data_IF_522064277860
#
_entry.id   IF_522064277860
#
_cell.length_a   1.000
_cell.length_b   1.000
_cell.length_c   1.000
_cell.angle_alpha   90.00
_cell.angle_beta   90.00
_cell.angle_gamma   90.00
#
_symmetry.space_group_name_H-M   'P 1'
#
loop_
_entity.id
_entity.type
_entity.pdbx_description
1 polymer ?
#
# COMPACT_ATOMS: atom_id res chain seq x y z
N UNK A 1 -0.25 -4.17 11.31
CA UNK A 1 -0.05 -4.09 9.93
C UNK A 1 -1.29 -5.32 9.39
N UNK A 2 -2.22 -3.81 8.91
CA UNK A 2 -3.27 -4.85 8.44
C UNK A 2 -3.15 -4.94 7.08
N UNK A 3 -4.05 -4.43 6.48
CA UNK A 3 -4.21 -4.81 4.50
C UNK A 3 -2.69 -3.49 4.51
N UNK A 4 -1.97 -3.15 5.07
CA UNK A 4 -0.68 -2.55 4.80
C UNK A 4 0.58 -2.93 4.18
N UNK A 5 0.53 -2.24 2.71
CA UNK A 5 1.83 -3.17 2.39
C UNK A 5 3.06 -2.09 1.87
N UNK A 6 2.62 -0.61 2.09
CA UNK A 6 3.99 0.07 2.12
C UNK A 6 3.49 1.19 2.92
N UNK A 7 4.23 2.29 4.10
CA UNK A 7 3.88 3.20 4.89
C UNK A 7 3.04 3.15 5.77
N UNK A 8 2.56 4.32 6.48
CA UNK A 8 1.41 4.19 7.57
C UNK A 8 1.04 5.35 7.62
N UNK A 9 -0.51 5.96 7.87
CA UNK A 9 -0.81 7.22 7.66
C UNK A 9 -2.11 6.73 9.43
N UNK A 10 -1.39 5.77 10.38
CA UNK A 10 -1.91 6.30 11.34
C UNK A 10 -2.09 7.27 12.86
N UNK A 11 -0.75 7.72 12.90
CA UNK A 11 -0.76 9.26 13.03
C UNK A 11 -1.48 10.41 12.57
N UNK A 12 -1.60 10.41 11.15
CA UNK A 12 -2.14 11.58 10.52
C UNK A 12 -3.78 11.32 10.77
N UNK A 13 -4.39 10.01 10.45
CA UNK A 13 -5.97 9.73 11.10
C UNK A 13 -5.67 10.50 12.14
N UNK A 14 -5.18 10.38 13.42
CA UNK A 14 -5.60 10.61 14.67
C UNK A 14 -5.46 11.92 15.11
N UNK A 15 -4.89 12.94 13.97
CA UNK A 15 -4.03 14.02 13.87
C UNK A 15 -5.13 15.17 14.60
N UNK A 16 -5.60 16.04 15.08
CA UNK A 16 -6.40 17.04 15.04
C UNK A 16 -6.18 18.08 14.03
N UNK A 17 -4.83 18.02 13.69
CA UNK A 17 -4.91 19.06 12.43
C UNK A 17 -5.04 18.74 11.66
N UNK A 18 -4.77 17.85 10.82
CA UNK A 18 -5.32 16.90 9.65
C UNK A 18 -6.55 16.18 9.70
N UNK A 19 -6.90 16.37 10.64
CA UNK A 19 -8.86 15.91 10.59
C UNK A 19 -9.54 17.19 10.24
N UNK A 20 -8.59 18.53 9.99
CA UNK A 20 -9.58 19.97 9.86
C UNK A 20 -8.34 20.49 8.26
N UNK A 21 -7.44 19.50 7.57
CA UNK A 21 -6.65 19.99 6.74
C UNK A 21 -7.64 19.99 5.03
N UNK A 22 -7.82 20.48 4.01
CA UNK A 22 -7.77 20.42 2.95
C UNK A 22 -7.00 19.49 1.94
N UNK A 23 -7.87 18.85 1.15
CA UNK A 23 -7.09 18.06 0.45
C UNK A 23 -6.68 19.00 -0.70
N UNK A 24 -5.20 18.49 -1.23
CA UNK A 24 -4.04 19.62 -2.05
C UNK A 24 -5.15 19.66 -3.36
N UNK A 25 -5.00 20.57 -4.09
CA UNK A 25 -5.38 20.62 -5.50
C UNK A 25 -4.10 20.43 -6.74
N UNK A 26 -2.86 20.46 -5.93
CA UNK A 26 -1.64 20.52 -6.84
C UNK A 26 -1.49 18.86 -7.78
N UNK A 27 -1.51 19.01 -9.09
CA UNK A 27 -1.63 17.61 -9.95
C UNK A 27 -0.52 16.58 -9.47
N UNK A 28 0.81 16.96 -9.33
CA UNK A 28 2.10 16.18 -9.20
C UNK A 28 1.47 15.48 -7.71
N UNK A 29 0.88 15.67 -7.05
CA UNK A 29 0.53 14.82 -5.30
C UNK A 29 -0.95 13.69 -5.99
N UNK A 30 -1.60 14.37 -6.88
CA UNK A 30 -2.84 13.44 -7.36
C UNK A 30 -2.38 11.56 -7.50
N UNK A 31 -3.16 10.64 -6.75
CA UNK A 31 -2.52 9.47 -6.79
C UNK A 31 -3.15 8.81 -7.89
N UNK A 32 -2.06 7.77 -8.32
CA UNK A 32 -2.21 7.05 -8.91
C UNK A 32 -2.95 5.55 -8.99
N UNK A 33 -3.49 4.77 -9.83
CA UNK A 33 -4.07 3.30 -9.72
C UNK A 33 -3.10 2.28 -8.76
N UNK A 34 -1.70 2.83 -8.98
CA UNK A 34 -0.99 2.10 -8.34
C UNK A 34 -0.54 2.47 -6.67
N UNK A 35 -1.19 3.59 -6.15
CA UNK A 35 -1.09 4.42 -4.81
C UNK A 35 -2.36 3.99 -4.47
N UNK A 36 -3.91 4.15 -5.20
CA UNK A 36 -4.86 3.86 -4.88
C UNK A 36 -5.33 2.40 -3.76
N UNK A 37 -5.63 1.16 -4.54
CA UNK A 37 -5.75 0.55 -3.79
C UNK A 37 -5.05 -0.87 -4.98
N UNK A 38 -3.80 -0.95 -5.04
CA UNK A 38 -3.36 -2.45 -5.89
C UNK A 38 -3.67 -3.40 -5.42
N UNK A 39 -3.96 -3.98 -6.79
CA UNK A 39 -4.42 -5.83 -6.17
C UNK A 39 -3.28 -6.57 -5.47
N UNK A 40 -3.54 -7.25 -4.39
CA UNK A 40 -2.75 -7.98 -3.62
C UNK A 40 -2.23 -9.34 -4.54
N UNK A 41 -3.29 -9.86 -5.43
CA UNK A 41 -2.68 -11.01 -6.35
C UNK A 41 -1.89 -10.75 -7.45
N UNK A 42 -2.34 -9.48 -8.09
CA UNK A 42 -1.44 -9.16 -8.97
C UNK A 42 0.06 -8.65 -8.55
N UNK A 43 0.22 -7.63 -7.39
CA UNK A 43 1.65 -7.35 -6.79
C UNK A 43 1.95 -8.82 -6.08
N UNK A 44 1.92 -9.89 -6.16
CA UNK A 44 2.46 -11.19 -5.41
C UNK A 44 3.25 -11.75 -6.38
N UNK A 45 2.43 -11.74 -7.70
CA UNK A 45 3.57 -11.99 -8.92
C UNK A 45 4.01 -11.41 -9.71
N UNK A 46 4.49 -9.74 -9.24
CA UNK A 46 5.14 -8.74 -9.90
C UNK A 46 6.69 -9.57 -10.07
N UNK A 47 6.77 -9.37 -11.32
CA UNK A 47 8.68 -9.92 -11.80
C UNK A 47 9.24 -8.60 -11.00
N UNK A 48 10.47 -8.94 -11.24
CA UNK A 48 11.74 -7.72 -11.16
C UNK A 48 12.07 -6.43 -11.97
N UNK A 49 11.10 -6.85 -13.40
CA UNK A 49 11.18 -6.07 -14.26
C UNK A 49 10.41 -5.02 -14.60
N UNK A 50 8.88 -5.57 -14.16
CA UNK A 50 7.75 -4.59 -13.83
C UNK A 50 8.11 -4.23 -12.24
N UNK A 51 8.59 -4.65 -11.06
CA UNK A 51 8.55 -3.79 -10.13
C UNK A 51 9.74 -2.49 -10.62
N UNK A 52 10.68 -2.79 -11.14
CA UNK A 52 11.91 -1.97 -11.46
C UNK A 52 11.02 -0.44 -12.10
N UNK A 53 10.57 -0.91 -13.16
CA UNK A 53 9.62 -0.10 -13.67
C UNK A 53 8.85 0.59 -13.33
N UNK A 54 7.74 0.19 -12.77
CA UNK A 54 6.43 0.61 -12.21
C UNK A 54 7.25 1.33 -11.13
N UNK A 55 7.68 1.03 -10.25
CA UNK A 55 8.27 2.27 -8.72
C UNK A 55 9.39 2.53 -9.24
N UNK A 56 9.85 3.02 -10.63
CA UNK A 56 11.31 3.61 -10.59
C UNK A 56 11.30 4.99 -9.82
N UNK A 57 9.94 5.71 -9.83
CA UNK A 57 10.21 7.10 -9.36
C UNK A 57 9.26 7.21 -7.97
N UNK A 58 8.78 5.89 -7.37
CA UNK A 58 8.68 5.85 -6.25
C UNK A 58 9.43 5.55 -5.01
N UNK A 59 8.92 5.45 -3.99
CA UNK A 59 9.85 5.49 -2.67
C UNK A 59 9.94 3.89 -2.19
N UNK A 60 8.76 3.22 -3.05
CA UNK A 60 8.70 1.79 -3.02
C UNK A 60 10.22 0.97 -3.63
N UNK A 61 10.68 1.99 -4.61
CA UNK A 61 11.77 1.19 -4.52
C UNK A 61 12.67 0.93 -3.72
N UNK A 62 12.91 2.01 -2.59
CA UNK A 62 13.80 1.62 -1.32
C UNK A 62 13.63 0.27 -0.62
N UNK A 63 12.64 -0.01 -0.89
CA UNK A 63 11.83 -1.47 0.22
C UNK A 63 12.52 -2.62 -0.84
N UNK A 64 13.13 -2.21 -2.11
CA UNK A 64 13.40 -3.97 -2.94
C UNK A 64 11.70 -4.28 -3.11
N UNK A 65 11.93 -5.09 -4.30
CA UNK A 65 10.65 -6.18 -4.34
C UNK A 65 10.60 -6.67 -3.70
N UNK A 66 11.90 -7.82 -2.74
CA UNK A 66 11.66 -8.52 -1.70
C UNK A 66 10.61 -8.13 -0.24
N UNK A 67 11.06 -6.70 -0.40
CA UNK A 67 10.42 -5.82 0.91
C UNK A 67 9.11 -5.89 0.56
N UNK A 68 8.28 -5.02 -0.72
CA UNK A 68 7.41 -5.26 -0.84
C UNK A 68 6.48 -6.69 -1.07
N UNK A 69 7.16 -7.79 -1.15
CA UNK A 69 6.58 -9.13 -1.63
C UNK A 69 6.16 -10.05 -0.35
N UNK A 70 7.07 -9.51 0.68
CA UNK A 70 7.30 -9.87 1.93
C UNK A 70 5.98 -9.28 3.04
N UNK A 71 5.50 -7.67 2.86
CA UNK A 71 4.42 -7.22 3.04
C UNK A 71 3.31 -7.58 2.53
N UNK A 72 3.19 -8.05 1.32
CA UNK A 72 2.22 -8.73 0.87
C UNK A 72 1.41 -9.64 1.19
N UNK A 73 2.51 -10.28 1.56
CA UNK A 73 2.06 -11.96 1.89
C UNK A 73 1.83 -11.74 3.19
N UNK A 74 2.05 -11.18 4.16
CA UNK A 74 1.47 -10.45 5.22
C UNK A 74 0.23 -10.11 5.43
N UNK A 75 0.04 -8.88 4.25
CA UNK A 75 -1.50 -8.38 3.91
C UNK A 75 -2.47 -9.76 3.45
N UNK A 76 -2.36 -10.96 2.68
CA UNK A 76 -2.94 -11.54 2.13
C UNK A 76 -3.25 -12.64 3.46
N UNK A 77 -2.43 -12.98 4.16
CA UNK A 77 -2.84 -13.74 5.25
C UNK A 77 -3.67 -13.02 6.01
N UNK A 78 -2.86 -11.97 6.38
CA UNK A 78 -4.51 -11.11 7.50
C UNK A 78 -5.58 -11.35 6.97
N UNK A 79 -6.08 -10.88 5.63
CA UNK A 79 -7.20 -10.56 4.83
C UNK A 79 -7.61 -11.84 4.74
N UNK A 80 -7.11 -13.12 4.31
CA UNK A 80 -7.87 -14.47 5.40
C UNK A 80 -8.26 -14.86 6.61
N UNK A 81 -7.33 -14.27 7.86
CA UNK A 81 -8.55 -14.44 8.71
C UNK A 81 -9.31 -13.64 9.07
N UNK A 82 -9.31 -12.40 8.57
CA UNK A 82 -10.14 -11.80 9.07
C UNK A 82 -11.77 -11.79 7.96
N UNK A 83 -11.45 -12.73 6.87
CA UNK A 83 -12.73 -13.37 6.44
C UNK A 83 -12.88 -14.45 7.07
N UNK A 84 -12.26 -15.32 7.98
CA UNK A 84 -12.34 -16.72 8.53
C UNK A 84 -13.06 -16.02 9.39
N UNK A 85 -12.83 -15.08 10.33
CA UNK A 85 -13.80 -14.52 12.00
C UNK A 85 -14.60 -14.24 11.07
N UNK A 86 -15.10 -13.19 10.33
CA UNK A 86 -16.61 -12.66 10.07
C UNK A 86 -17.30 -13.75 9.55
N UNK A 87 -16.74 -15.29 9.17
CA UNK A 87 -17.91 -16.30 8.79
C UNK A 87 -18.31 -17.10 10.16
N UNK A 88 -17.52 -16.74 11.04
CA UNK A 88 -18.51 -17.66 12.80
C UNK A 88 -19.21 -16.62 13.11
#
# INVERSE_FOLDING_TARGET
MDNRIFGCDDCLDVCPFNLRADATSEPAFAPTPLTLAPSLQALAQISEESFATTFKESPLKRTKRSGLLRNVGIAQENHRRQKGSRAS
#
